data_IF_549989551179
#
_entry.id   IF_549989551179
#
_cell.length_a   1.000
_cell.length_b   1.000
_cell.length_c   1.000
_cell.angle_alpha   90.00
_cell.angle_beta   90.00
_cell.angle_gamma   90.00
#
_symmetry.space_group_name_H-M   'P 1'
#
loop_
_entity.id
_entity.type
_entity.pdbx_description
1 polymer ?
#
# COMPACT_ATOMS: atom_id res chain seq x y z
N UNK A 1 13.38 -0.61 3.39
CA UNK A 1 14.58 0.32 3.73
C UNK A 1 15.30 -0.31 4.75
N UNK A 2 16.44 0.47 5.32
CA UNK A 2 17.10 0.34 6.09
C UNK A 2 17.04 0.96 7.37
N UNK A 3 17.39 0.29 8.04
CA UNK A 3 16.86 0.73 9.68
C UNK A 3 17.87 1.99 10.28
N UNK A 4 19.10 1.16 9.95
CA UNK A 4 20.26 1.77 10.76
C UNK A 4 20.37 3.06 9.97
N UNK A 5 20.16 3.58 8.11
CA UNK A 5 20.46 4.81 8.05
C UNK A 5 18.70 5.82 8.53
N UNK A 6 18.18 4.91 8.76
CA UNK A 6 16.81 5.85 9.44
C UNK A 6 16.90 5.99 10.80
N UNK A 7 17.50 5.89 11.83
CA UNK A 7 17.99 6.10 12.94
C UNK A 7 19.07 7.17 13.08
N UNK A 8 19.93 6.71 12.07
CA UNK A 8 21.29 7.35 11.78
C UNK A 8 20.58 9.21 11.41
N UNK A 9 19.57 9.49 10.51
CA UNK A 9 19.70 10.44 9.64
C UNK A 9 18.16 11.17 10.81
N UNK A 10 17.33 9.94 11.89
CA UNK A 10 16.35 11.06 13.39
C UNK A 10 17.42 11.32 14.29
N UNK A 11 18.42 10.59 14.60
CA UNK A 11 19.43 10.93 15.34
C UNK A 11 19.98 12.60 14.91
N UNK A 12 20.05 12.86 13.80
CA UNK A 12 20.83 13.77 13.31
C UNK A 12 19.82 14.95 13.44
N UNK A 13 18.51 14.79 12.99
CA UNK A 13 17.50 15.47 12.32
C UNK A 13 16.73 16.16 13.26
N UNK A 14 16.31 15.32 14.43
CA UNK A 14 15.94 15.31 15.25
C UNK A 14 14.15 15.52 15.17
N UNK A 15 13.77 14.79 13.96
CA UNK A 15 12.01 15.06 13.89
C UNK A 15 10.83 15.69 14.49
N UNK A 16 10.34 16.34 15.18
CA UNK A 16 8.81 16.31 16.03
C UNK A 16 8.01 15.41 15.86
N UNK A 17 8.09 14.43 14.63
CA UNK A 17 7.13 13.50 13.89
C UNK A 17 8.16 12.70 12.85
N UNK A 18 7.68 11.52 13.23
CA UNK A 18 8.31 10.40 12.06
C UNK A 18 7.03 9.48 11.73
N UNK A 19 6.87 9.97 10.43
CA UNK A 19 5.61 8.69 9.74
C UNK A 19 5.87 7.91 9.24
N UNK A 20 5.73 6.60 8.98
CA UNK A 20 5.88 5.34 8.76
C UNK A 20 4.71 4.69 7.72
N UNK A 21 5.08 4.31 6.31
CA UNK A 21 3.76 4.04 5.60
C UNK A 21 4.03 4.85 4.29
N UNK A 22 3.92 3.98 3.27
CA UNK A 22 4.37 3.75 1.19
C UNK A 22 3.45 4.01 0.65
N UNK A 23 2.91 3.60 -0.41
CA UNK A 23 1.33 3.97 -1.83
C UNK A 23 2.66 2.63 -2.65
N UNK A 24 3.62 2.43 -2.58
CA UNK A 24 4.11 2.01 -3.36
C UNK A 24 5.74 0.88 -2.68
N UNK A 25 5.52 0.91 -1.66
CA UNK A 25 6.67 0.06 -1.05
C UNK A 25 6.00 -1.45 -1.24
N UNK A 26 6.34 -2.52 -1.63
CA UNK A 26 6.19 -4.19 -1.74
C UNK A 26 6.98 -4.69 -0.53
N UNK A 27 7.32 -4.27 0.03
CA UNK A 27 7.45 -5.00 1.58
C UNK A 27 7.11 -4.53 2.55
N UNK A 28 7.41 -5.24 3.88
CA UNK A 28 6.73 -4.90 5.49
C UNK A 28 7.58 -4.31 6.19
N UNK A 29 7.03 -3.59 6.58
CA UNK A 29 7.66 -2.37 7.37
C UNK A 29 7.78 -3.00 9.05
N UNK A 30 9.14 -3.04 9.22
CA UNK A 30 9.77 -3.11 10.90
C UNK A 30 8.90 -1.98 11.76
N UNK A 31 7.49 -2.04 12.05
CA UNK A 31 6.99 -1.26 12.88
C UNK A 31 7.34 -0.77 14.18
N UNK A 32 8.11 -1.57 14.90
CA UNK A 32 8.77 -1.95 16.40
C UNK A 32 10.17 -1.11 15.86
N UNK A 33 11.04 -1.35 15.44
CA UNK A 33 12.15 0.02 14.84
C UNK A 33 11.62 1.06 14.49
N UNK A 34 10.72 1.07 13.69
CA UNK A 34 10.42 2.50 13.71
C UNK A 34 10.12 3.04 14.91
N UNK A 35 9.13 2.80 15.56
CA UNK A 35 8.55 3.17 17.10
C UNK A 35 9.91 3.25 18.30
N UNK A 36 11.08 2.64 18.36
CA UNK A 36 11.83 2.33 18.67
C UNK A 36 12.91 3.80 18.31
N UNK A 37 12.89 4.01 16.97
CA UNK A 37 13.49 5.45 16.16
C UNK A 37 12.94 6.12 17.06
N UNK A 38 12.00 6.50 17.13
CA UNK A 38 10.76 7.88 17.25
C UNK A 38 11.13 8.10 18.86
N UNK A 39 10.91 7.10 19.71
CA UNK A 39 11.02 7.22 21.05
C UNK A 39 12.46 7.61 21.42
N UNK A 40 13.30 7.18 21.25
CA UNK A 40 15.06 7.36 20.93
C UNK A 40 15.11 9.24 20.69
N UNK A 41 14.58 9.39 20.02
CA UNK A 41 14.45 11.01 19.62
C UNK A 41 13.63 11.71 20.21
N UNK A 42 12.45 11.19 20.58
CA UNK A 42 11.72 11.90 20.99
C UNK A 42 10.56 12.70 20.45
N UNK A 43 10.45 11.63 18.66
CA UNK A 43 9.31 11.81 18.09
C UNK A 43 8.12 11.63 18.09
N UNK A 44 7.13 11.98 17.91
CA UNK A 44 5.78 11.23 17.78
C UNK A 44 5.77 10.56 17.02
N UNK A 45 5.12 9.16 17.15
CA UNK A 45 5.55 7.99 15.80
C UNK A 45 4.03 8.39 15.86
N UNK A 46 3.95 8.31 13.67
CA UNK A 46 2.31 7.81 12.96
C UNK A 46 3.01 7.11 12.08
N UNK A 47 1.77 6.24 11.58
CA UNK A 47 1.79 4.88 10.58
C UNK A 47 1.11 5.45 9.92
N UNK A 48 0.79 5.24 8.65
CA UNK A 48 -0.21 5.52 7.54
C UNK A 48 -0.72 4.16 7.07
N UNK A 49 -1.25 3.34 7.22
CA UNK A 49 -1.60 1.70 6.81
C UNK A 49 -2.74 1.58 5.71
N UNK A 50 -3.02 2.87 5.12
CA UNK A 50 -3.97 3.15 4.12
C UNK A 50 -4.11 2.03 2.89
N UNK A 51 -2.83 1.60 2.63
CA UNK A 51 -2.42 0.44 1.53
C UNK A 51 -2.76 -0.86 1.80
N UNK A 52 -2.05 -1.08 3.19
CA UNK A 52 -2.25 -2.57 3.85
C UNK A 52 -3.41 -2.73 5.08
N UNK A 53 -4.00 -1.54 5.60
CA UNK A 53 -4.66 -1.90 6.38
C UNK A 53 -6.15 -3.19 6.10
N UNK A 54 -6.21 -3.77 4.73
CA UNK A 54 -7.16 -4.94 4.55
C UNK A 54 -6.47 -6.01 5.30
N UNK A 55 -4.83 -5.80 4.89
CA UNK A 55 -4.14 -7.39 5.24
C UNK A 55 -3.70 -7.17 6.94
N UNK A 56 -3.40 -5.94 7.67
CA UNK A 56 -3.80 -6.12 9.24
C UNK A 56 -4.88 -6.04 9.67
N UNK A 57 -6.11 -5.76 8.93
CA UNK A 57 -7.38 -6.56 9.54
C UNK A 57 -7.76 -7.42 9.44
N UNK A 58 -7.27 -8.36 8.20
CA UNK A 58 -7.36 -9.52 8.34
C UNK A 58 -6.56 -10.78 8.54
N UNK A 59 -5.42 -10.16 9.73
CA UNK A 59 -4.59 -10.53 10.17
C UNK A 59 -3.20 -11.39 9.46
N UNK A 60 -3.15 -10.89 8.46
CA UNK A 60 -2.21 -11.47 7.27
C UNK A 60 -0.69 -10.89 7.29
N UNK A 61 -0.79 -9.66 8.08
CA UNK A 61 0.62 -8.70 8.19
C UNK A 61 0.28 -8.25 9.35
N UNK A 62 1.33 -7.91 10.16
CA UNK A 62 1.51 -7.41 11.38
C UNK A 62 0.94 -5.79 11.33
N UNK A 63 0.37 -5.35 12.43
CA UNK A 63 0.21 -4.11 12.84
C UNK A 63 0.94 -2.97 13.53
N UNK A 64 0.63 -1.85 13.36
CA UNK A 64 1.45 -0.64 14.19
C UNK A 64 0.29 0.03 15.17
N UNK A 65 -0.97 -0.87 15.32
CA UNK A 65 -1.71 0.03 16.73
C UNK A 65 -1.49 -0.62 17.62
N UNK A 66 -0.83 -1.53 18.08
CA UNK A 66 -0.37 -1.52 19.39
C UNK A 66 0.86 -0.46 20.12
N UNK A 67 1.57 -0.09 18.93
CA UNK A 67 2.87 0.82 19.11
C UNK A 67 3.07 2.15 19.23
N UNK A 68 2.16 2.50 17.86
CA UNK A 68 2.05 4.35 17.21
C UNK A 68 1.67 5.10 18.06
N UNK A 69 1.40 5.68 17.90
CA UNK A 69 1.02 7.42 19.32
C UNK A 69 -0.34 7.53 18.09
N UNK A 70 -0.29 7.77 16.83
CA UNK A 70 -1.15 7.80 15.64
C UNK A 70 -0.87 6.81 14.46
N UNK A 71 -2.51 6.42 14.21
CA UNK A 71 -2.66 5.32 12.88
C UNK A 71 -3.28 5.95 11.95
N UNK A 72 -3.06 6.14 11.16
CA UNK A 72 -4.36 6.51 10.24
C UNK A 72 -4.20 5.51 8.94
N UNK A 73 -5.73 5.37 8.53
CA UNK A 73 -6.12 4.51 7.10
C UNK A 73 -6.94 5.00 6.37
N UNK A 74 -6.75 4.82 4.95
CA UNK A 74 -7.82 5.02 4.15
C UNK A 74 -9.37 4.01 4.35
N UNK A 75 -10.62 3.93 4.51
CA UNK A 75 -11.60 2.68 4.25
C UNK A 75 -11.61 1.98 2.58
N UNK A 76 -11.13 2.47 1.48
CA UNK A 76 -11.38 2.42 0.46
C UNK A 76 -10.53 1.24 -0.62
N UNK A 77 -9.59 0.77 0.05
CA UNK A 77 -8.18 0.43 -0.37
C UNK A 77 -8.85 -1.12 -0.23
N UNK A 78 -7.51 -2.18 0.17
CA UNK A 78 -7.38 -3.28 0.65
C UNK A 78 -8.50 -3.75 1.69
N UNK A 79 -9.03 -2.70 2.65
CA UNK A 79 -10.16 -2.53 3.54
C UNK A 79 -11.03 -3.33 2.94
N UNK A 80 -11.35 -2.96 1.77
CA UNK A 80 -12.90 -2.94 0.79
C UNK A 80 -14.07 -2.14 1.35
N UNK A 81 -13.73 -0.93 1.74
CA UNK A 81 -14.73 0.16 2.54
C UNK A 81 -15.07 1.28 1.67
N UNK A 82 -15.92 1.67 2.13
CA UNK A 82 -16.09 3.21 1.38
C UNK A 82 -15.00 4.29 0.90
N UNK A 83 -15.16 5.53 0.56
CA UNK A 83 -14.42 6.55 0.47
C UNK A 83 -14.58 7.12 1.45
N UNK A 84 -13.38 7.23 2.48
CA UNK A 84 -13.33 7.69 3.55
C UNK A 84 -11.86 7.42 3.92
N UNK A 85 -11.82 7.71 5.66
CA UNK A 85 -10.70 7.43 6.53
C UNK A 85 -11.18 7.17 7.84
N UNK A 86 -10.01 6.82 8.48
CA UNK A 86 -10.16 6.53 10.31
C UNK A 86 -8.85 6.95 11.11
N UNK A 87 -8.83 8.12 12.12
CA UNK A 87 -7.66 8.29 12.75
C UNK A 87 -7.68 7.39 14.03
N UNK A 88 -6.41 6.89 14.53
CA UNK A 88 -6.75 6.33 15.47
C UNK A 88 -5.60 6.56 16.22
N UNK A 89 -5.90 7.02 17.38
CA UNK A 89 -3.99 7.18 18.45
C UNK A 89 -4.66 7.51 19.80
N UNK A 90 -3.33 7.59 20.61
CA UNK A 90 -3.18 7.51 21.82
C UNK A 90 -4.57 9.01 22.37
N UNK A 91 -4.97 8.23 23.55
CA UNK A 91 -5.46 9.31 24.52
C UNK A 91 -5.55 10.99 24.67
N UNK A 92 -4.09 11.15 24.64
CA UNK A 92 -3.57 11.92 24.68
C UNK A 92 -3.25 13.10 23.33
N UNK A 93 -3.56 12.40 22.34
CA UNK A 93 -3.29 13.04 21.01
C UNK A 93 -4.96 13.50 20.64
N UNK A 94 -6.11 12.77 21.37
CA UNK A 94 -7.12 12.67 20.63
C UNK A 94 -8.05 14.14 20.66
N UNK A 95 -7.85 14.59 22.00
CA UNK A 95 -8.61 16.29 21.92
C UNK A 95 -8.08 17.25 20.48
N UNK A 96 -6.63 16.77 20.62
CA UNK A 96 -6.01 17.42 19.80
C UNK A 96 -6.54 17.84 18.29
N UNK A 97 -6.53 15.83 17.74
CA UNK A 97 -6.73 15.13 16.35
C UNK A 97 -8.59 15.82 16.05
N UNK A 98 -8.81 15.57 17.20
CA UNK A 98 -10.64 16.20 17.47
C UNK A 98 -10.65 17.48 16.47
N UNK A 99 -10.15 18.60 17.21
CA UNK A 99 -10.27 19.28 16.84
C UNK A 99 -9.64 20.42 15.47
N UNK A 100 -8.42 19.43 15.68
CA UNK A 100 -7.95 19.68 14.11
C UNK A 100 -8.51 19.59 12.41
N UNK A 101 -9.58 18.09 12.71
CA UNK A 101 -10.71 17.69 12.12
C UNK A 101 -11.68 18.40 12.39
N UNK A 102 -12.41 18.59 12.84
CA UNK A 102 -13.54 19.33 13.56
C UNK A 102 -13.54 20.66 14.61
N UNK A 103 -13.57 21.34 14.24
CA UNK A 103 -14.16 22.51 12.92
C UNK A 103 -12.79 23.09 12.30
N UNK A 104 -11.51 22.62 12.28
CA UNK A 104 -9.93 22.95 11.70
C UNK A 104 -10.15 22.30 9.96
N UNK A 105 -10.36 21.65 9.72
CA UNK A 105 -10.27 21.39 8.39
C UNK A 105 -11.52 20.61 7.55
N UNK A 106 -12.17 20.20 8.69
CA UNK A 106 -13.64 19.44 8.01
C UNK A 106 -15.07 20.14 8.57
N UNK A 107 -16.16 19.96 7.99
CA UNK A 107 -17.45 19.81 8.43
C UNK A 107 -18.33 19.16 8.97
N UNK A 108 -19.57 18.72 8.42
CA UNK A 108 -20.60 17.83 8.94
C UNK A 108 -20.12 16.42 8.02
N UNK A 109 -20.39 15.39 8.99
CA UNK A 109 -19.85 13.96 8.11
C UNK A 109 -20.54 13.92 7.29
N UNK A 110 -20.80 12.92 5.83
CA UNK A 110 -21.18 11.82 5.38
C UNK A 110 -21.87 10.76 6.02
N UNK A 111 -22.91 10.67 6.61
CA UNK A 111 -23.54 9.73 7.13
C UNK A 111 -23.56 8.25 6.52
N UNK A 112 -24.37 8.49 5.70
CA UNK A 112 -24.34 7.12 4.46
C UNK A 112 -22.45 6.86 4.24
N UNK A 113 -21.85 7.27 4.13
CA UNK A 113 -20.00 6.78 4.60
C UNK A 113 -20.01 6.33 5.75
N UNK A 114 -20.27 6.79 6.39
CA UNK A 114 -19.99 6.52 8.02
C UNK A 114 -20.66 5.05 8.28
N UNK A 115 -21.90 5.01 7.64
CA UNK A 115 -23.30 3.34 8.05
C UNK A 115 -22.56 3.09 7.00
N UNK A 116 -21.55 2.98 5.78
CA UNK A 116 -20.68 2.18 4.87
C UNK A 116 -19.85 1.63 5.41
N UNK A 117 -19.01 2.75 6.17
CA UNK A 117 -17.75 2.30 7.19
C UNK A 117 -18.07 0.93 8.26
N UNK A 118 -19.01 0.93 8.69
CA UNK A 118 -19.69 0.50 9.80
C UNK A 118 -20.16 -1.31 9.13
N UNK A 119 -20.51 -1.66 8.03
CA UNK A 119 -20.62 -2.48 6.89
C UNK A 119 -19.30 -3.41 6.53
N UNK A 120 -18.20 -2.12 6.35
CA UNK A 120 -17.01 -2.84 6.01
C UNK A 120 -16.34 -3.31 6.64
N UNK A 121 -16.71 -2.90 8.12
CA UNK A 121 -15.82 -3.50 9.32
C UNK A 121 -16.58 -4.68 9.93
N UNK A 122 -17.88 -4.58 9.70
CA UNK A 122 -18.18 -5.82 10.07
C UNK A 122 -17.60 -7.13 9.54
N UNK A 123 -17.87 -7.06 8.24
CA UNK A 123 -16.86 -7.95 6.75
C UNK A 123 -15.45 -8.11 7.63
N UNK A 124 -14.96 -7.08 7.92
CA UNK A 124 -13.45 -7.24 7.96
C UNK A 124 -13.23 -8.31 9.02
N UNK A 125 -14.10 -8.34 10.04
CA UNK A 125 -14.12 -9.16 11.34
C UNK A 125 -14.32 -10.60 11.19
N UNK A 126 -14.93 -10.73 9.86
CA UNK A 126 -15.60 -12.44 9.30
C UNK A 126 -14.02 -13.12 9.06
N UNK A 127 -14.13 -14.19 9.22
CA UNK A 127 -12.52 -15.58 8.74
C UNK A 127 -12.48 -15.30 7.36
N UNK A 128 -13.50 -15.22 6.47
CA UNK A 128 -13.60 -15.22 5.20
C UNK A 128 -12.84 -14.02 4.98
N UNK A 129 -13.05 -12.92 5.23
CA UNK A 129 -11.66 -11.37 5.39
C UNK A 129 -10.23 -12.00 5.63
N UNK A 130 -10.24 -12.94 6.53
CA UNK A 130 -8.71 -13.39 6.78
C UNK A 130 -8.40 -14.20 5.86
N UNK A 131 -8.88 -15.41 5.24
CA UNK A 131 -8.82 -15.61 4.01
C UNK A 131 -8.37 -15.01 2.44
N UNK A 132 -9.37 -13.66 2.70
CA UNK A 132 -9.30 -13.05 1.29
C UNK A 132 -8.09 -12.60 1.66
N UNK A 133 -7.69 -11.47 2.71
CA UNK A 133 -6.03 -11.08 3.39
C UNK A 133 -5.05 -12.11 2.73
N UNK A 134 -4.58 -13.20 3.18
CA UNK A 134 -3.93 -13.90 2.56
C UNK A 134 -3.96 -14.94 1.27
N UNK A 135 -4.67 -14.77 0.58
CA UNK A 135 -5.13 -14.82 -0.83
C UNK A 135 -4.51 -13.99 -1.77
N UNK A 136 -4.60 -12.69 -1.26
CA UNK A 136 -4.04 -11.53 -1.82
C UNK A 136 -2.56 -11.20 -1.63
N UNK A 137 -2.04 -11.66 -0.55
CA UNK A 137 -0.61 -11.61 -0.65
C UNK A 137 0.37 -12.87 -1.57
N UNK A 138 -0.69 -14.25 -0.93
CA UNK A 138 0.01 -15.53 -2.29
C UNK A 138 -0.50 -15.03 -3.21
N UNK A 139 -1.41 -14.60 -4.00
CA UNK A 139 -1.31 -14.16 -5.31
C UNK A 139 -0.13 -12.88 -6.10
N UNK A 140 -0.13 -11.92 -4.99
CA UNK A 140 0.76 -11.15 -5.29
C UNK A 140 2.61 -11.92 -5.10
N UNK A 141 2.55 -12.82 -4.71
CA UNK A 141 3.94 -13.14 -4.59
C UNK A 141 3.89 -14.56 -6.30
N UNK A 142 2.76 -14.89 -6.19
CA UNK A 142 2.81 -15.65 -7.24
C UNK A 142 3.07 -14.89 -9.01
N UNK A 143 2.48 -13.85 -8.62
CA UNK A 143 2.73 -13.08 -10.00
C UNK A 143 4.05 -12.03 -10.03
N UNK A 144 4.59 -11.71 -8.80
CA UNK A 144 5.96 -11.22 -8.74
C UNK A 144 6.81 -12.17 -9.08
N UNK A 145 6.77 -13.11 -8.70
CA UNK A 145 7.86 -14.24 -9.09
C UNK A 145 7.58 -15.22 -10.50
N UNK A 146 6.56 -14.90 -11.29
CA UNK A 146 5.91 -15.48 -12.49
C UNK A 146 6.94 -13.92 -13.73
N UNK A 147 6.41 -12.73 -13.23
CA UNK A 147 7.11 -11.70 -13.88
C UNK A 147 8.62 -11.37 -13.59
N UNK A 148 9.43 -11.99 -12.32
CA UNK A 148 10.70 -12.04 -12.54
C UNK A 148 11.20 -13.48 -13.73
N UNK A 149 10.25 -14.71 -13.61
CA UNK A 149 10.50 -15.45 -14.43
C UNK A 149 10.69 -15.46 -15.99
N UNK A 150 9.83 -14.30 -16.35
CA UNK A 150 9.90 -13.80 -17.95
C UNK A 150 10.48 -12.34 -17.41
N UNK A 151 11.55 -12.43 -16.97
CA UNK A 151 12.72 -11.06 -17.49
C UNK A 151 12.13 -9.86 -16.93
N UNK A 152 10.85 -9.31 -16.09
CA UNK A 152 11.07 -8.22 -15.75
C UNK A 152 11.62 -7.91 -14.37
N UNK A 153 11.86 -6.97 -14.32
CA UNK A 153 12.63 -5.97 -13.05
C UNK A 153 11.58 -5.89 -12.41
N UNK A 154 11.64 -6.87 -10.84
CA UNK A 154 10.22 -6.56 -10.02
C UNK A 154 11.23 -6.24 -8.53
N UNK A 155 11.38 -4.39 -8.19
CA UNK A 155 11.47 -3.75 -7.41
C UNK A 155 11.30 -4.44 -6.22
N UNK A 156 12.67 -4.35 -5.54
CA UNK A 156 12.61 -5.00 -4.31
C UNK A 156 12.84 -6.52 -4.29
N UNK A 157 12.81 -7.63 -5.68
CA UNK A 157 13.11 -8.68 -6.12
C UNK A 157 11.40 -9.58 -5.35
N UNK A 158 10.52 -8.82 -5.29
CA UNK A 158 9.39 -9.23 -5.17
C UNK A 158 8.20 -8.46 -4.25
N UNK A 159 7.36 -8.98 -3.33
CA UNK A 159 6.58 -8.38 -2.45
C UNK A 159 5.63 -9.34 -1.19
N UNK A 160 6.15 -8.79 -0.51
CA UNK A 160 5.41 -9.34 0.73
C UNK A 160 3.51 -8.68 1.03
N UNK A 161 3.64 -8.01 0.51
CA UNK A 161 1.98 -7.71 0.57
C UNK A 161 1.29 -7.63 -0.34
N UNK A 162 0.59 -7.16 -1.21
CA UNK A 162 -0.33 -6.80 -1.97
C UNK A 162 -0.28 -5.98 -3.32
N UNK A 163 1.08 -5.52 -3.78
CA UNK A 163 1.61 -4.79 -4.29
C UNK A 163 3.17 -5.26 -5.13
N UNK A 164 2.94 -4.67 -6.28
CA UNK A 164 4.21 -4.79 -6.81
C UNK A 164 4.60 -3.55 -7.68
N UNK A 165 6.19 -3.05 -7.55
CA UNK A 165 6.30 -2.11 -8.49
C UNK A 165 7.11 -2.91 -9.26
N UNK A 166 7.21 -2.25 -11.10
CA UNK A 166 7.98 -3.30 -11.81
C UNK A 166 8.68 -2.47 -12.59
N UNK A 167 10.26 -2.07 -12.40
CA UNK A 167 11.11 -1.63 -13.55
C UNK A 167 10.69 -1.99 -15.21
N UNK A 168 10.39 -0.63 -15.84
CA UNK A 168 10.07 -1.52 -17.20
C UNK A 168 10.89 -1.12 -18.14
N UNK A 169 11.90 -0.22 -17.66
CA UNK A 169 13.17 -0.17 -18.59
C UNK A 169 13.91 -0.96 -19.25
N UNK A 170 13.98 -2.07 -18.25
CA UNK A 170 14.23 -3.04 -18.84
C UNK A 170 13.94 -4.37 -20.18
N UNK A 171 12.56 -3.46 -20.29
CA UNK A 171 11.69 -3.91 -21.35
C UNK A 171 11.39 -2.82 -22.46
N UNK A 172 12.37 -1.49 -22.24
CA UNK A 172 12.42 -0.57 -23.43
C UNK A 172 11.74 0.50 -23.37
N UNK A 173 10.00 0.34 -22.25
CA UNK A 173 9.53 1.25 -22.44
C UNK A 173 8.98 1.84 -20.73
N UNK A 174 8.51 2.84 -20.76
CA UNK A 174 8.29 3.55 -19.58
C UNK A 174 6.87 3.39 -18.78
N UNK A 175 6.74 2.99 -18.03
CA UNK A 175 5.61 3.35 -17.03
C UNK A 175 4.59 3.59 -17.70
N UNK A 176 4.55 4.91 -17.96
CA UNK A 176 3.58 5.37 -18.79
C UNK A 176 2.60 4.81 -19.91
N UNK A 177 3.86 4.41 -20.81
CA UNK A 177 3.28 3.55 -21.96
C UNK A 177 3.07 2.58 -21.62
N UNK A 178 3.29 1.75 -20.47
CA UNK A 178 2.43 0.47 -19.90
C UNK A 178 1.31 0.55 -19.58
N UNK A 179 1.11 1.44 -18.86
CA UNK A 179 -0.04 1.57 -18.19
C UNK A 179 -1.20 2.28 -18.84
N UNK A 180 -0.63 2.81 -20.80
CA UNK A 180 -1.45 3.06 -20.98
C UNK A 180 -2.20 2.18 -22.30
N UNK A 181 -0.89 1.03 -22.52
CA UNK A 181 -1.00 -0.60 -23.11
C UNK A 181 -2.03 -0.97 -22.30
N UNK A 182 -1.80 -1.57 -21.09
CA UNK A 182 -2.60 -2.31 -20.24
C UNK A 182 -4.10 -1.42 -20.20
N UNK A 183 -4.29 -0.41 -20.30
CA UNK A 183 -5.85 0.41 -19.71
C UNK A 183 -6.79 -0.26 -21.16
N UNK A 184 -5.74 -0.05 -22.25
CA UNK A 184 -6.60 -0.30 -23.63
C UNK A 184 -7.53 -1.77 -23.57
N UNK A 185 -6.87 -2.65 -22.86
CA UNK A 185 -6.94 -4.34 -22.64
C UNK A 185 -7.94 -4.47 -21.29
N UNK A 186 -8.10 -3.46 -20.46
CA UNK A 186 -9.09 -3.22 -19.40
C UNK A 186 -8.28 -3.93 -18.36
N UNK A 187 -6.82 -3.51 -18.41
CA UNK A 187 -6.23 -3.95 -17.33
C UNK A 187 -5.52 -2.85 -16.37
N UNK A 188 -6.13 -2.42 -15.23
CA UNK A 188 -6.03 -1.09 -14.54
C UNK A 188 -4.94 -1.23 -13.64
N UNK A 189 -3.73 -0.36 -14.31
CA UNK A 189 -2.86 -0.08 -13.87
C UNK A 189 -2.08 1.68 -13.10
N UNK A 190 -1.37 1.53 -12.89
CA UNK A 190 -0.80 2.75 -12.24
C UNK A 190 0.56 3.04 -12.33
N UNK A 191 1.11 3.93 -13.15
CA UNK A 191 2.46 4.27 -13.40
C UNK A 191 3.36 4.76 -11.97
N UNK A 192 4.39 4.25 -11.58
CA UNK A 192 5.20 4.49 -10.55
C UNK A 192 6.37 5.10 -11.08
N UNK A 193 7.39 5.91 -9.93
CA UNK A 193 8.83 5.80 -9.94
C UNK A 193 9.43 4.62 -9.35
N UNK A 194 10.50 4.44 -9.89
CA UNK A 194 11.43 3.40 -9.20
C UNK A 194 12.26 4.02 -8.20
N UNK A 195 12.79 3.23 -7.18
CA UNK A 195 14.04 3.77 -6.56
C UNK A 195 15.49 4.00 -7.60
N UNK A 196 15.86 5.67 -7.02
CA UNK A 196 16.71 6.59 -8.18
C UNK A 196 16.46 6.40 -9.45
N UNK A 197 15.10 6.78 -9.64
CA UNK A 197 14.52 6.92 -11.08
C UNK A 197 14.95 8.55 -12.11
N UNK A 198 15.28 8.12 -12.96
CA UNK A 198 16.22 9.16 -13.52
C UNK A 198 14.84 9.81 -14.86
N UNK A 199 13.72 9.51 -15.14
CA UNK A 199 12.34 9.66 -15.46
C UNK A 199 11.87 10.90 -14.66
N UNK A 200 10.95 11.67 -15.55
CA UNK A 200 10.35 12.67 -15.15
C UNK A 200 9.43 11.94 -14.47
N UNK A 201 8.49 12.46 -13.17
CA UNK A 201 7.69 12.10 -12.61
C UNK A 201 6.25 11.79 -13.05
N UNK A 202 6.14 12.47 -14.32
CA UNK A 202 4.54 12.32 -14.86
C UNK A 202 4.77 11.08 -16.25
N UNK A 203 6.11 10.51 -16.09
CA UNK A 203 6.39 9.69 -16.99
C UNK A 203 7.63 8.73 -17.08
N UNK A 204 7.42 8.26 -15.36
CA UNK A 204 8.57 7.20 -14.74
C UNK A 204 8.60 6.13 -15.17
N UNK A 205 9.72 5.51 -14.92
CA UNK A 205 9.64 4.29 -14.93
C UNK A 205 9.20 2.95 -14.85
N UNK A 206 8.94 3.49 -13.85
CA UNK A 206 7.99 2.11 -13.43
C UNK A 206 6.44 1.90 -13.55
N UNK A 207 5.95 0.29 -13.10
CA UNK A 207 4.84 0.31 -13.38
C UNK A 207 4.05 -0.38 -12.15
N UNK A 208 3.22 0.27 -11.21
CA UNK A 208 2.42 -0.16 -10.17
C UNK A 208 1.47 -1.39 -10.38
N UNK A 209 1.49 -2.65 -9.96
CA UNK A 209 -0.05 -3.56 -10.04
C UNK A 209 -0.09 -4.02 -8.86
N UNK A 210 -1.03 -4.48 -8.30
CA UNK A 210 -1.78 -5.01 -6.98
C UNK A 210 -2.80 -6.47 -7.42
N UNK A 211 -2.83 -7.26 -6.67
CA UNK A 211 -4.01 -7.93 -6.50
C UNK A 211 -5.39 -8.23 -5.83
N UNK A 212 -5.48 -7.39 -5.36
CA UNK A 212 -6.58 -7.16 -4.22
C UNK A 212 -8.14 -7.45 -5.19
N UNK A 213 -7.94 -6.30 -5.97
CA UNK A 213 -9.33 -6.45 -6.95
C UNK A 213 -9.40 -7.83 -7.93
N UNK A 214 -8.19 -8.17 -8.24
CA UNK A 214 -8.47 -9.81 -8.99
C UNK A 214 -8.99 -10.91 -7.90
N UNK A 215 -8.48 -10.73 -6.69
CA UNK A 215 -8.42 -11.70 -5.23
C UNK A 215 -10.24 -12.17 -5.21
N UNK A 216 -10.64 -10.55 -5.28
CA UNK A 216 -12.10 -10.46 -4.40
C UNK A 216 -13.11 -11.21 -5.81
N UNK A 217 -13.01 -11.25 -7.05
CA UNK A 217 -13.45 -11.27 -8.49
C UNK A 217 -13.37 -12.31 -8.82
N UNK A 218 -12.83 -13.42 -7.96
CA UNK A 218 -13.03 -15.09 -7.89
C UNK A 218 -11.98 -15.76 -8.49
N UNK A 219 -11.11 -15.32 -8.98
CA UNK A 219 -9.86 -15.90 -9.14
C UNK A 219 -9.02 -16.80 -7.61
N UNK A 220 -9.26 -17.64 -7.56
CA UNK A 220 -8.98 -18.73 -6.90
C UNK A 220 -7.68 -18.67 -6.97
N UNK A 221 -6.72 -18.43 -7.78
CA UNK A 221 -5.25 -18.28 -8.54
C UNK A 221 -5.12 -17.57 -9.51
N UNK A 222 -4.30 -16.75 -9.31
CA UNK A 222 -3.57 -16.11 -10.38
C UNK A 222 -3.61 -16.52 -11.84
N UNK A 223 -4.33 -17.08 -12.90
CA UNK A 223 -4.14 -17.24 -13.75
C UNK A 223 -2.73 -16.13 -14.78
N UNK A 224 -1.93 -16.17 -14.85
CA UNK A 224 -1.07 -15.58 -15.20
C UNK A 224 -1.24 -15.39 -17.27
N UNK A 225 -2.48 -14.74 -17.53
CA UNK A 225 -2.54 -14.55 -19.05
C UNK A 225 -1.57 -14.44 -19.93
N UNK A 226 -0.48 -15.62 -20.41
CA UNK A 226 0.18 -15.05 -21.56
C UNK A 226 -0.19 -14.36 -22.46
N UNK A 227 0.04 -13.02 -22.53
CA UNK A 227 0.11 -12.52 -23.43
C UNK A 227 1.00 -12.63 -24.94
N UNK A 228 0.95 -13.22 -25.65
CA UNK A 228 1.44 -14.04 -26.52
C UNK A 228 1.51 -12.62 -27.36
N UNK A 229 2.93 -12.18 -27.73
CA UNK A 229 3.02 -10.91 -29.37
C UNK A 229 2.20 -11.73 -30.50
N UNK A 230 1.35 -11.89 -31.05
CA UNK A 230 1.38 -11.93 -32.15
C UNK A 230 2.26 -11.37 -33.00
N UNK A 231 3.22 -11.62 -33.35
CA UNK A 231 3.78 -11.17 -34.68
C UNK A 231 3.21 -11.55 -36.15
N UNK A 232 2.08 -11.16 -35.89
CA UNK A 232 1.64 -11.31 -37.34
C UNK A 232 0.83 -9.64 -37.58
N UNK A 233 1.55 -8.72 -38.00
CA UNK A 233 1.24 -7.51 -39.04
C UNK A 233 2.37 -7.06 -39.62
N UNK A 234 2.08 -7.81 -41.00
CA UNK A 234 3.35 -7.55 -41.92
C UNK A 234 2.56 -6.06 -42.83
#
# INVERSE_FOLDING_TARGET
>A
IDMGKVREIALREKPKMILAGFSAYSRNLDWKAFKEIADEVGAISMADISHVAGLIAGKAIDSPVPFFDIVTTTTHKTLRGPRGAVIMCKNEFAKAIDRGLFPGMQGGPHDHVNAAKAVAFLEALQPEFQDYAKKVIVNAQVMAQELMNRGYKVVSNGTDNHLMVIDMTSKGVSGKEAEVALEEVGISTSRSTVPFDTRKPMDPSGLRIGTPAITTGMFHQVTVLTVHRHEEFG
#
